data_IF_872497074506
#
_entry.id   IF_872497074506
#
_cell.length_a   1.000
_cell.length_b   1.000
_cell.length_c   1.000
_cell.angle_alpha   90.00
_cell.angle_beta   90.00
_cell.angle_gamma   90.00
#
_symmetry.space_group_name_H-M   'P 1'
#
loop_
_entity.id
_entity.type
_entity.pdbx_description
1 polymer ?
#
# COMPACT_ATOMS: atom_id res chain seq x y z
N UNK A 1 14.23 19.94 3.69
CA UNK A 1 13.41 18.85 4.22
C UNK A 1 13.67 17.18 4.06
N UNK A 2 13.81 16.88 5.52
CA UNK A 2 14.26 15.50 5.91
C UNK A 2 12.79 14.24 5.38
N UNK A 3 12.68 13.36 4.91
CA UNK A 3 11.34 12.38 4.83
C UNK A 3 10.48 12.57 5.96
N UNK A 4 11.29 12.68 7.14
CA UNK A 4 10.05 12.77 8.36
C UNK A 4 9.55 14.30 8.48
N UNK A 5 10.01 15.19 7.94
CA UNK A 5 9.24 16.32 7.99
C UNK A 5 7.75 16.24 7.10
N UNK A 6 8.12 15.74 5.87
CA UNK A 6 7.09 15.89 5.17
C UNK A 6 6.01 14.90 5.15
N UNK A 7 6.34 13.50 5.70
CA UNK A 7 5.20 12.24 6.25
C UNK A 7 4.59 13.06 7.79
N UNK A 8 5.11 14.01 8.95
CA UNK A 8 4.81 14.52 9.66
C UNK A 8 3.90 16.24 9.57
N UNK A 9 4.02 16.19 8.48
CA UNK A 9 2.85 17.28 7.64
C UNK A 9 2.28 16.64 6.91
N UNK A 10 2.44 16.05 6.03
CA UNK A 10 1.01 15.40 5.15
C UNK A 10 0.12 14.49 6.20
N UNK A 11 0.63 13.70 7.75
CA UNK A 11 -0.05 13.07 7.91
C UNK A 11 -1.43 13.74 8.95
N UNK A 12 -1.01 15.36 9.07
CA UNK A 12 -1.62 16.51 9.65
C UNK A 12 -2.58 16.57 9.28
N UNK A 13 -2.70 16.35 7.83
CA UNK A 13 -3.71 17.08 6.91
C UNK A 13 -5.13 16.13 7.27
N UNK A 14 -6.13 16.93 7.28
CA UNK A 14 -7.94 16.13 7.14
C UNK A 14 -7.57 16.07 5.69
N UNK A 15 -7.75 14.91 5.24
CA UNK A 15 -8.09 13.87 4.06
C UNK A 15 -8.65 12.26 4.58
N UNK A 16 -9.29 11.64 3.39
CA UNK A 16 -9.79 10.41 3.85
C UNK A 16 -9.11 9.27 3.74
N UNK A 17 -8.18 9.64 3.07
CA UNK A 17 -7.32 8.49 2.79
C UNK A 17 -5.33 8.84 2.83
N UNK A 18 -4.90 8.13 3.80
CA UNK A 18 -3.24 9.04 3.84
C UNK A 18 -2.02 8.07 3.09
N UNK A 19 -2.24 8.16 2.11
CA UNK A 19 -1.35 7.02 0.78
C UNK A 19 0.25 7.81 1.50
N UNK A 20 1.20 6.63 1.01
CA UNK A 20 3.02 7.28 1.26
C UNK A 20 3.54 6.05 0.71
N UNK A 21 4.11 6.48 -0.71
CA UNK A 21 4.95 5.69 -1.20
C UNK A 21 6.56 6.05 -0.89
N UNK A 22 6.86 5.12 -0.72
CA UNK A 22 8.14 5.05 -0.61
C UNK A 22 9.42 3.96 -1.35
N UNK A 23 10.86 4.46 -1.81
CA UNK A 23 11.70 4.16 -2.28
C UNK A 23 12.33 3.28 -1.24
N UNK A 24 12.58 3.16 -0.06
CA UNK A 24 13.35 2.79 0.98
C UNK A 24 12.29 2.66 2.26
N UNK A 25 12.65 1.06 3.01
CA UNK A 25 11.66 1.19 4.32
C UNK A 25 12.22 2.23 5.18
N UNK A 26 10.95 2.63 5.56
CA UNK A 26 10.81 3.74 6.83
C UNK A 26 12.05 2.90 7.97
N UNK A 27 12.71 3.75 8.43
CA UNK A 27 13.56 2.97 9.76
C UNK A 27 12.13 2.92 10.72
N UNK A 28 12.34 2.18 11.80
CA UNK A 28 11.54 1.22 12.73
C UNK A 28 9.96 1.42 12.55
N UNK A 29 9.72 0.97 10.97
CA UNK A 29 8.26 0.68 10.63
C UNK A 29 8.25 -0.98 10.47
N UNK A 30 7.22 -1.42 10.63
CA UNK A 30 6.82 -2.80 10.51
C UNK A 30 6.58 -2.86 9.13
N UNK A 31 7.05 -3.57 8.17
CA UNK A 31 6.43 -3.63 6.41
C UNK A 31 5.71 -4.83 6.66
N UNK A 32 4.53 -5.13 6.32
CA UNK A 32 4.20 -6.40 5.61
C UNK A 32 4.54 -7.04 4.65
N UNK A 33 5.13 -8.14 4.23
CA UNK A 33 4.72 -8.56 3.36
C UNK A 33 4.27 -9.39 2.34
N UNK A 34 2.98 -8.45 1.26
CA UNK A 34 2.50 -9.46 0.80
C UNK A 34 2.25 -10.25 0.07
N UNK A 35 3.66 -10.38 -0.38
CA UNK A 35 3.80 -11.29 -1.44
C UNK A 35 3.56 -13.13 -0.63
N UNK A 36 4.46 -12.47 0.64
CA UNK A 36 4.13 -13.81 1.64
C UNK A 36 3.32 -14.22 2.43
N UNK A 37 2.19 -12.63 2.87
CA UNK A 37 0.73 -13.32 3.49
C UNK A 37 -0.28 -14.11 2.10
N UNK A 38 -0.05 -13.40 0.76
CA UNK A 38 -0.62 -14.49 -0.56
C UNK A 38 0.06 -15.93 -0.23
N UNK A 39 0.80 -15.88 -0.32
CA UNK A 39 1.51 -17.89 -0.17
C UNK A 39 1.00 -18.30 0.82
N UNK A 40 0.72 -17.75 1.99
CA UNK A 40 0.44 -18.41 3.08
C UNK A 40 -0.75 -18.95 3.34
N UNK A 41 -1.75 -17.99 2.44
CA UNK A 41 -3.51 -18.05 2.55
C UNK A 41 -3.47 -19.21 1.19
N UNK A 42 -2.78 -19.40 0.17
CA UNK A 42 -3.13 -20.11 -1.01
C UNK A 42 -2.74 -21.41 -0.86
N UNK A 43 -1.15 -21.83 0.19
CA UNK A 43 -1.03 -22.61 0.50
C UNK A 43 -1.83 -23.30 1.65
N UNK A 44 -2.63 -22.96 2.38
CA UNK A 44 -3.81 -23.10 3.63
C UNK A 44 -4.92 -23.25 2.97
N UNK A 45 -5.60 -22.57 1.30
CA UNK A 45 -6.72 -23.35 1.03
C UNK A 45 -6.47 -23.81 -0.10
N UNK A 46 -7.33 -24.76 -0.53
CA UNK A 46 -7.75 -25.76 -2.00
C UNK A 46 -8.76 -25.02 -2.65
N UNK A 47 -9.26 -24.06 -2.44
CA UNK A 47 -9.97 -23.20 -3.18
C UNK A 47 -10.06 -21.69 -3.16
N UNK A 48 -10.98 -21.32 -4.58
CA UNK A 48 -10.29 -19.95 -5.41
C UNK A 48 -10.38 -18.38 -4.31
N UNK A 49 -10.90 -18.57 -3.12
CA UNK A 49 -11.04 -17.49 -2.46
C UNK A 49 -9.90 -17.27 -1.59
N UNK A 50 -8.89 -17.28 -2.10
CA UNK A 50 -7.44 -17.20 -1.19
C UNK A 50 -7.43 -15.62 -1.14
N UNK A 51 -7.76 -15.45 -1.95
CA UNK A 51 -6.87 -13.96 -2.40
C UNK A 51 -7.65 -12.73 -2.20
N UNK A 52 -8.89 -12.94 -1.50
CA UNK A 52 -9.85 -12.12 -0.83
C UNK A 52 -9.47 -12.22 0.72
N UNK A 53 -9.45 -13.43 1.41
CA UNK A 53 -9.02 -14.00 2.64
C UNK A 53 -7.19 -13.10 2.85
N UNK A 54 -6.74 -13.33 2.08
CA UNK A 54 -5.49 -13.13 2.02
C UNK A 54 -5.11 -11.20 2.18
N UNK A 55 -5.98 -10.34 1.47
CA UNK A 55 -6.45 -8.90 1.60
C UNK A 55 -7.11 -9.17 2.62
N UNK A 56 -8.32 -9.30 3.12
CA UNK A 56 -8.57 -9.06 4.84
C UNK A 56 -7.85 -9.42 5.48
N UNK A 57 -6.98 -10.75 5.78
CA UNK A 57 -5.91 -10.50 6.89
C UNK A 57 -4.76 -9.47 6.91
N UNK A 58 -4.19 -9.09 5.26
CA UNK A 58 -3.39 -8.12 5.18
C UNK A 58 -3.80 -6.76 6.01
N UNK A 59 -5.55 -6.43 5.29
CA UNK A 59 -5.67 -5.42 5.92
C UNK A 59 -5.89 -5.13 7.62
N UNK A 60 -6.00 -6.04 8.21
CA UNK A 60 -6.31 -6.45 9.58
C UNK A 60 -5.18 -6.17 10.24
N UNK A 61 -4.28 -6.41 9.56
CA UNK A 61 -2.27 -5.69 9.88
C UNK A 61 -2.63 -4.71 10.15
N UNK A 62 -2.55 -3.64 11.81
CA UNK A 62 -2.70 -2.36 11.90
C UNK A 62 -1.47 -2.02 13.11
N UNK A 63 -0.61 -1.68 12.91
CA UNK A 63 0.43 -0.89 13.69
C UNK A 63 0.03 0.51 13.85
N UNK A 64 0.67 0.83 15.36
CA UNK A 64 0.88 2.22 15.38
C UNK A 64 2.63 2.61 15.68
N UNK A 65 2.28 3.98 14.91
CA UNK A 65 3.74 4.90 15.15
C UNK A 65 3.48 6.29 15.94
N UNK A 66 4.63 6.34 16.87
CA UNK A 66 4.27 8.04 17.29
C UNK A 66 3.77 9.23 16.56
N UNK A 67 4.55 9.12 15.37
CA UNK A 67 4.57 10.22 14.26
C UNK A 67 3.67 10.24 13.32
N UNK A 68 3.04 8.56 12.75
CA UNK A 68 2.20 8.25 11.82
C UNK A 68 1.04 7.87 12.26
N UNK A 69 0.79 7.48 13.45
CA UNK A 69 -0.18 6.85 14.07
C UNK A 69 -0.55 5.85 14.12
N UNK A 70 -2.28 5.33 13.69
CA UNK A 70 -2.43 3.88 12.54
C UNK A 70 -1.54 4.06 11.61
N UNK A 71 -1.20 2.86 11.06
CA UNK A 71 -0.62 2.52 9.88
C UNK A 71 -0.56 1.01 9.57
N UNK A 72 -0.34 1.04 8.14
CA UNK A 72 -0.31 -0.66 7.51
C UNK A 72 0.88 0.06 6.71
N UNK A 73 1.50 -0.80 6.69
CA UNK A 73 3.60 -0.70 5.51
C UNK A 73 3.39 -2.17 4.69
N UNK A 74 3.17 -1.57 3.71
CA UNK A 74 3.39 -2.96 2.79
C UNK A 74 4.73 -3.17 2.01
N UNK A 75 5.22 -4.38 1.67
CA UNK A 75 6.17 -4.91 0.91
C UNK A 75 5.84 -5.92 0.17
N UNK A 76 6.83 -5.74 -1.21
CA UNK A 76 6.13 -6.88 -2.34
C UNK A 76 4.57 -6.67 -2.56
N UNK A 77 4.06 -5.79 -2.23
CA UNK A 77 2.27 -5.29 -3.09
C UNK A 77 2.07 -5.01 -4.35
N UNK A 78 3.40 -4.91 -5.29
CA UNK A 78 3.26 -4.87 -6.53
C UNK A 78 2.55 -6.12 -7.29
N UNK A 79 2.96 -7.33 -6.18
CA UNK A 79 2.18 -8.48 -6.73
C UNK A 79 0.80 -8.73 -7.13
N UNK A 80 0.46 -7.62 -6.49
CA UNK A 80 -1.16 -7.57 -6.63
C UNK A 80 -1.59 -6.48 -8.21
N UNK A 81 -0.45 -6.65 -8.90
CA UNK A 81 -0.62 -5.79 -10.29
C UNK A 81 -0.36 -7.22 -11.33
N UNK A 82 -0.31 -8.20 -10.66
CA UNK A 82 -0.60 -9.64 -11.65
C UNK A 82 -2.32 -9.41 -12.38
N UNK A 83 -2.40 -10.03 -13.35
CA UNK A 83 -3.91 -9.12 -14.20
C UNK A 83 -4.63 -10.59 -14.02
N UNK A 84 -3.64 -12.20 -13.76
CA UNK A 84 -4.73 -13.40 -13.37
C UNK A 84 -5.40 -13.26 -11.77
N UNK A 85 -4.77 -12.22 -11.09
CA UNK A 85 -5.55 -12.22 -9.88
C UNK A 85 -6.81 -11.27 -10.11
N UNK A 86 -7.04 -10.46 -10.64
CA UNK A 86 -8.19 -9.62 -11.18
C UNK A 86 -8.74 -9.23 -10.37
N UNK A 87 -7.58 -8.51 -9.69
CA UNK A 87 -8.12 -7.23 -8.33
C UNK A 87 -8.24 -6.09 -9.18
N UNK A 88 -9.38 -5.39 -8.48
CA UNK A 88 -9.43 -4.04 -8.24
C UNK A 88 -8.36 -3.17 -7.34
N UNK A 89 -7.40 -3.18 -8.12
CA UNK A 89 -6.27 -2.50 -6.90
C UNK A 89 -6.17 -1.00 -6.60
N UNK A 90 -6.84 -0.27 -7.20
CA UNK A 90 -7.57 0.99 -6.92
C UNK A 90 -8.20 0.76 -5.54
N UNK A 91 -9.56 0.24 -5.91
CA UNK A 91 -10.18 -0.20 -4.69
C UNK A 91 -9.86 -1.24 -3.39
N UNK A 92 -8.70 -1.61 -3.71
CA UNK A 92 -7.85 -1.98 -2.48
C UNK A 92 -6.91 -0.91 -1.58
N UNK A 93 -6.29 -0.22 -2.72
CA UNK A 93 -5.50 0.69 -2.13
C UNK A 93 -6.32 1.64 -1.48
N UNK A 94 -7.79 2.36 -1.96
CA UNK A 94 -8.53 2.97 -1.19
C UNK A 94 -9.04 2.63 -0.09
N UNK A 95 -9.45 1.55 -0.12
CA UNK A 95 -9.91 0.55 0.91
C UNK A 95 -8.91 0.44 2.19
N UNK A 96 -7.54 0.27 2.08
CA UNK A 96 -6.02 0.04 3.13
C UNK A 96 -5.71 1.28 3.61
N UNK A 97 -6.40 2.62 3.39
CA UNK A 97 -6.18 3.86 3.68
C UNK A 97 -7.23 4.35 4.25
N UNK A 98 -8.47 4.16 4.46
CA UNK A 98 -9.40 4.68 5.46
C UNK A 98 -9.07 4.61 6.62
N UNK A 99 -8.85 5.49 7.45
CA UNK A 99 -8.53 5.63 8.85
C UNK A 99 -7.65 5.09 9.48
N UNK A 100 -6.14 5.08 8.55
CA UNK A 100 -5.08 4.90 9.23
C UNK A 100 -4.21 5.12 7.56
N UNK A 101 -3.20 5.41 7.85
CA UNK A 101 -1.99 5.77 7.12
C UNK A 101 -1.58 4.09 6.29
N UNK A 102 -1.65 4.27 5.03
CA UNK A 102 -1.04 3.45 4.25
C UNK A 102 -0.05 3.93 3.78
N UNK A 103 0.96 2.95 3.68
CA UNK A 103 2.54 2.99 3.11
C UNK A 103 2.46 2.06 2.51
N UNK A 104 3.26 2.29 0.71
CA UNK A 104 3.58 1.84 -0.29
C UNK A 104 5.23 1.40 -0.47
N UNK A 105 5.97 0.69 -0.02
CA UNK A 105 7.45 0.34 -0.20
C UNK A 105 7.29 -0.14 -2.05
N UNK A 106 7.34 0.88 -2.78
CA UNK A 106 8.33 0.33 -4.25
C UNK A 106 9.55 1.11 -4.79
N UNK A 107 9.89 0.75 -5.98
CA UNK A 107 10.22 1.59 -6.88
C UNK A 107 9.43 2.25 -8.01
N UNK A 108 8.62 2.04 -8.42
CA UNK A 108 7.71 2.31 -9.44
C UNK A 108 7.88 4.32 -8.85
N UNK A 109 7.47 4.40 -10.49
CA UNK A 109 7.17 6.35 -10.05
C UNK A 109 5.88 6.83 -10.18
N UNK A 110 5.97 7.88 -9.88
CA UNK A 110 3.94 8.51 -10.04
C UNK A 110 4.66 10.10 -10.98
N UNK A 111 3.26 9.63 -11.78
CA UNK A 111 3.48 10.74 -12.76
C UNK A 111 1.89 10.57 -13.31
N UNK A 112 1.56 12.13 -13.34
CA UNK A 112 -0.39 12.57 -13.50
C UNK A 112 -0.92 12.46 -12.88
N UNK A 113 -1.05 11.99 -11.45
CA UNK A 113 -1.64 11.00 -10.46
C UNK A 113 -2.00 9.72 -11.29
N UNK A 114 -0.66 9.43 -11.50
CA UNK A 114 -0.54 7.86 -11.71
C UNK A 114 0.28 7.17 -11.10
N UNK A 115 0.44 6.18 -10.04
CA UNK A 115 1.62 5.50 -9.61
C UNK A 115 1.82 4.41 -11.21
N UNK A 116 2.94 4.11 -11.75
CA UNK A 116 3.52 3.26 -12.41
C UNK A 116 4.68 2.66 -12.36
N UNK A 117 4.01 1.06 -12.12
CA UNK A 117 5.64 -0.12 -11.73
C UNK A 117 6.47 0.00 -13.17
N UNK A 118 7.56 0.07 -12.56
CA UNK A 118 8.57 -0.24 -13.87
C UNK A 118 8.28 1.19 -15.25
N UNK A 119 7.84 1.93 -14.72
CA UNK A 119 7.38 3.20 -15.91
C UNK A 119 6.44 2.75 -17.02
N UNK A 120 5.88 0.98 -16.78
CA UNK A 120 5.02 0.46 -17.64
C UNK A 120 3.37 1.02 -17.39
N UNK A 121 2.91 1.40 -18.21
CA UNK A 121 1.51 2.31 -18.23
C UNK A 121 0.58 0.99 -18.13
N UNK A 122 0.82 -0.12 -18.20
CA UNK A 122 -0.26 -1.30 -18.51
C UNK A 122 -0.35 -1.83 -16.75
N UNK A 123 0.79 -1.33 -15.83
CA UNK A 123 1.15 -1.60 -14.29
C UNK A 123 0.75 -0.32 -13.86
N UNK A 124 -0.55 0.28 -14.16
CA UNK A 124 -0.58 1.73 -14.10
C UNK A 124 -1.59 1.45 -12.45
N UNK A 125 -1.10 2.27 -11.54
CA UNK A 125 -2.46 2.35 -10.41
C UNK A 125 -2.90 3.88 -10.44
N UNK A 126 -4.29 4.22 -10.61
CA UNK A 126 -4.87 5.42 -10.75
C UNK A 126 -4.79 6.35 -9.23
N UNK A 127 -4.42 7.36 -9.35
CA UNK A 127 -4.68 8.08 -7.76
C UNK A 127 -5.62 9.26 -7.87
N UNK A 128 -5.98 9.97 -8.75
CA UNK A 128 -7.13 10.49 -9.26
C UNK A 128 -7.86 10.23 -7.76
N UNK A 129 -8.16 11.63 -7.14
CA UNK A 129 -9.04 11.53 -5.81
C UNK A 129 -8.64 11.22 -5.06
N UNK A 130 -7.11 10.41 -4.75
CA UNK A 130 -6.35 9.98 -3.62
C UNK A 130 -5.56 10.98 -2.66
N UNK A 131 -5.16 11.13 -1.41
CA UNK A 131 -4.34 12.25 -1.37
C UNK A 131 -2.91 11.41 -0.94
N UNK A 132 -1.68 11.40 -1.45
CA UNK A 132 -0.75 10.79 -1.37
C UNK A 132 0.37 11.90 -1.62
N UNK A 133 1.43 11.50 -0.67
CA UNK A 133 2.75 11.61 -0.98
C UNK A 133 4.21 10.75 -1.58
N UNK A 134 5.25 11.10 -1.84
CA UNK A 134 6.18 10.45 -2.80
C UNK A 134 7.50 10.88 -1.71
N UNK A 135 8.32 9.56 -1.33
CA UNK A 135 9.26 9.86 -0.35
C UNK A 135 10.81 9.13 -0.58
#
# INVERSE_FOLDING_TARGET
MSGKEKIKQFISQVSRNKIIFCHEPISNLHFVDVGKELSFVIKEQEEPSGYSSACKRIFEQTYNDEVIGSYLALSNWIILFEPDLKLDLRSIVESFSINKCLILLSNGSIKENRYLLMDDPRFALNLQGLSFIEI
#
